data_IF_752484098551
#
_entry.id   IF_752484098551
#
_cell.length_a   1.000
_cell.length_b   1.000
_cell.length_c   1.000
_cell.angle_alpha   90.00
_cell.angle_beta   90.00
_cell.angle_gamma   90.00
#
_symmetry.space_group_name_H-M   'P 1'
#
loop_
_entity.id
_entity.type
_entity.pdbx_description
1 polymer ?
#
# COMPACT_ATOMS: atom_id res chain seq x y z
N UNK A 1 -0.90 -11.20 -5.99
CA UNK A 1 -1.00 -9.94 -5.67
C UNK A 1 -1.66 -10.67 -3.92
N UNK A 2 -1.47 -9.63 -2.89
CA UNK A 2 -1.30 -10.05 -1.79
C UNK A 2 -2.43 -9.43 -0.96
N UNK A 3 -3.20 -10.18 0.64
CA UNK A 3 -4.14 -9.62 1.38
C UNK A 3 -3.03 -8.50 2.00
N UNK A 4 -3.94 -7.14 2.76
CA UNK A 4 -3.01 -6.59 3.53
C UNK A 4 -2.76 -7.10 4.90
N UNK A 5 -1.68 -7.06 5.70
CA UNK A 5 -1.49 -7.04 7.09
C UNK A 5 -2.28 -6.00 7.71
N UNK A 6 -2.22 -5.03 7.42
CA UNK A 6 -2.89 -3.83 8.28
C UNK A 6 -3.80 -2.67 7.13
N UNK A 7 -4.67 -2.42 7.16
CA UNK A 7 -5.45 -1.24 6.30
C UNK A 7 -5.68 -0.13 7.46
N UNK A 8 -5.62 1.06 6.98
CA UNK A 8 -6.47 2.24 7.08
C UNK A 8 -6.99 3.30 6.27
N UNK A 9 -8.30 4.05 7.10
CA UNK A 9 -9.31 4.66 6.45
C UNK A 9 -8.61 6.15 6.76
N UNK A 10 -8.67 7.22 6.60
CA UNK A 10 -8.55 8.45 6.93
C UNK A 10 -10.52 8.49 7.45
N UNK A 11 -10.52 9.91 7.93
CA UNK A 11 -11.85 9.80 8.01
C UNK A 11 -12.93 10.21 7.06
N UNK A 12 -11.87 10.64 5.95
CA UNK A 12 -12.68 10.66 4.58
C UNK A 12 -12.86 9.51 4.04
N UNK A 13 -12.62 8.53 4.23
CA UNK A 13 -12.88 7.53 3.12
C UNK A 13 -13.51 5.91 4.40
N UNK A 14 -13.48 6.22 5.72
CA UNK A 14 -14.09 4.98 6.58
C UNK A 14 -15.76 4.66 6.08
N UNK A 15 -16.31 5.49 5.65
CA UNK A 15 -17.55 5.32 4.80
C UNK A 15 -17.58 5.07 3.70
N UNK A 16 -16.92 4.73 3.16
CA UNK A 16 -16.70 4.21 1.75
C UNK A 16 -15.29 3.32 1.47
N UNK A 17 -14.89 3.01 2.80
CA UNK A 17 -14.18 1.66 2.19
C UNK A 17 -14.35 0.90 3.49
N UNK A 18 -13.78 -0.63 2.93
CA UNK A 18 -13.23 -1.72 4.14
C UNK A 18 -12.54 -1.39 5.66
N UNK A 19 -12.60 -0.91 6.74
CA UNK A 19 -11.36 -1.00 7.74
C UNK A 19 -10.61 -2.25 7.76
N UNK A 20 -10.91 -3.12 7.13
CA UNK A 20 -10.21 -4.42 6.94
C UNK A 20 -9.06 -4.36 6.40
N UNK A 21 -9.67 -4.16 4.86
CA UNK A 21 -9.25 -4.12 2.84
C UNK A 21 -8.90 -3.65 2.33
N UNK A 22 -9.02 -2.33 3.23
CA UNK A 22 -9.56 -0.84 1.70
C UNK A 22 -9.79 -1.37 0.48
N UNK A 23 -10.79 -2.47 0.33
CA UNK A 23 -11.87 -2.37 -0.78
C UNK A 23 -12.72 -1.31 -1.00
N UNK A 24 -13.11 -0.37 -1.77
CA UNK A 24 -13.90 0.39 -1.84
C UNK A 24 -15.41 -0.10 -1.70
N UNK A 25 -16.60 0.78 -1.51
CA UNK A 25 -17.72 0.26 -1.02
C UNK A 25 -18.22 1.19 -1.34
N UNK A 26 -19.40 0.69 -2.42
CA UNK A 26 -20.32 1.49 -3.37
C UNK A 26 -22.13 1.16 -2.76
N UNK A 27 -22.70 0.19 -2.60
CA UNK A 27 -23.75 -0.28 -2.39
C UNK A 27 -24.07 -0.98 -1.16
N UNK A 28 -22.96 -1.82 -0.06
CA UNK A 28 -23.66 -2.76 0.61
C UNK A 28 -22.51 -2.58 1.73
N UNK A 29 -22.58 -2.11 2.99
CA UNK A 29 -21.78 -1.91 4.26
C UNK A 29 -22.37 -2.61 5.78
N UNK A 30 -21.41 -3.31 6.12
CA UNK A 30 -21.66 -4.32 7.71
C UNK A 30 -20.81 -3.33 8.54
N UNK A 31 -21.67 -2.21 8.97
CA UNK A 31 -21.48 -1.36 10.21
C UNK A 31 -20.66 -2.29 11.13
N UNK A 32 -19.59 -2.08 12.02
CA UNK A 32 -19.46 -2.51 13.09
C UNK A 32 -20.51 -2.23 14.71
N UNK A 33 -21.20 -3.22 14.83
CA UNK A 33 -22.02 -3.17 16.05
C UNK A 33 -22.21 -2.32 17.35
N UNK A 34 -20.63 -2.64 17.42
CA UNK A 34 -20.13 -1.65 18.70
C UNK A 34 -20.15 -0.13 18.58
N UNK A 35 -19.23 0.44 17.51
CA UNK A 35 -19.09 1.52 17.26
C UNK A 35 -19.50 2.45 16.15
N UNK A 36 -20.44 1.48 15.10
CA UNK A 36 -20.46 1.98 13.91
C UNK A 36 -20.01 2.98 13.68
N UNK A 37 -18.79 2.95 13.74
CA UNK A 37 -17.84 4.20 12.83
C UNK A 37 -16.42 3.80 11.82
N UNK A 38 -16.55 1.97 11.84
CA UNK A 38 -15.85 1.51 10.80
C UNK A 38 -16.88 0.46 10.30
N UNK A 39 -16.91 0.49 9.28
CA UNK A 39 -17.20 -0.38 7.95
C UNK A 39 -16.52 -1.36 7.52
N UNK A 40 -17.43 -2.73 6.36
CA UNK A 40 -16.38 -3.69 6.26
C UNK A 40 -17.53 -4.48 5.35
N UNK A 41 -16.27 -5.05 4.25
CA UNK A 41 -16.95 -5.26 3.01
C UNK A 41 -17.74 -7.02 2.97
N UNK A 42 -17.52 -7.57 4.32
CA UNK A 42 -18.14 -8.68 4.43
C UNK A 42 -17.71 -9.47 6.02
N UNK A 43 -18.94 -9.67 6.47
CA UNK A 43 -18.18 -10.78 8.11
C UNK A 43 -17.09 -10.99 8.26
N UNK A 44 -16.20 -11.71 7.58
CA UNK A 44 -15.33 -12.30 7.21
C UNK A 44 -14.28 -10.86 7.71
N UNK A 45 -14.07 -9.80 6.62
CA UNK A 45 -13.76 -8.52 6.97
C UNK A 45 -13.87 -8.06 8.85
N UNK A 46 -14.90 -8.19 8.83
CA UNK A 46 -15.44 -7.61 10.07
C UNK A 46 -14.63 -8.62 11.37
N UNK A 47 -14.65 -9.94 11.31
CA UNK A 47 -14.41 -10.92 12.33
C UNK A 47 -12.68 -10.82 12.52
N UNK A 48 -12.14 -10.89 11.26
CA UNK A 48 -10.45 -10.86 11.52
C UNK A 48 -10.29 -9.50 11.55
N UNK A 49 -11.00 -8.23 11.04
CA UNK A 49 -10.35 -6.79 11.66
C UNK A 49 -10.75 -6.73 13.24
N UNK A 50 -11.91 -7.48 13.68
CA UNK A 50 -11.87 -7.19 15.73
C UNK A 50 -11.30 -8.24 15.96
N UNK A 51 -10.31 -9.26 15.44
CA UNK A 51 -9.72 -9.84 16.29
C UNK A 51 -8.69 -9.15 16.64
N UNK A 52 -8.21 -8.43 15.42
CA UNK A 52 -6.19 -8.56 15.05
C UNK A 52 -6.62 -6.63 15.89
N UNK A 53 -7.08 -5.59 15.29
CA UNK A 53 -6.87 -4.34 15.51
C UNK A 53 -8.19 -4.13 16.20
N UNK A 54 -9.51 -3.99 15.70
CA UNK A 54 -10.59 -3.34 15.87
C UNK A 54 -11.14 -3.55 17.55
N UNK A 55 -10.90 -4.29 18.40
CA UNK A 55 -11.44 -4.67 19.54
C UNK A 55 -10.71 -3.45 20.68
N UNK A 56 -9.37 -3.36 20.26
CA UNK A 56 -8.77 -2.14 20.75
C UNK A 56 -9.06 -0.93 20.56
N UNK A 57 -9.95 -0.70 19.62
CA UNK A 57 -10.35 0.68 19.36
C UNK A 57 -11.18 1.45 19.12
N UNK A 58 -12.36 0.32 19.43
CA UNK A 58 -14.02 0.51 19.22
C UNK A 58 -14.67 0.63 20.48
N UNK A 59 -14.42 0.70 21.30
CA UNK A 59 -15.00 1.63 22.68
C UNK A 59 -14.34 2.84 22.45
N UNK A 60 -13.12 3.17 22.08
CA UNK A 60 -12.86 4.33 22.05
C UNK A 60 -13.10 5.18 20.71
N UNK A 61 -13.67 4.47 19.79
CA UNK A 61 -13.71 5.26 18.18
C UNK A 61 -14.06 6.31 18.08
N UNK A 62 -14.93 7.15 19.14
CA UNK A 62 -15.21 8.49 18.91
C UNK A 62 -13.71 9.52 19.10
N UNK A 63 -12.95 9.12 20.61
CA UNK A 63 -11.58 9.70 20.99
C UNK A 63 -10.58 9.43 20.02
N UNK A 64 -10.65 8.21 18.70
CA UNK A 64 -9.33 8.32 18.07
C UNK A 64 -10.09 9.23 16.82
N UNK A 65 -11.16 9.18 16.82
CA UNK A 65 -11.96 9.97 15.45
C UNK A 65 -10.76 11.39 15.94
N UNK A 66 -11.22 12.15 17.17
CA UNK A 66 -10.43 13.29 17.39
C UNK A 66 -9.62 13.92 17.44
N UNK A 67 -8.43 13.02 17.42
CA UNK A 67 -6.85 12.69 17.63
C UNK A 67 -6.05 12.38 16.05
N UNK A 68 -7.26 12.29 15.29
CA UNK A 68 -6.83 11.51 13.97
C UNK A 68 -5.94 12.45 12.76
N UNK A 69 -6.73 13.88 12.89
CA UNK A 69 -6.82 14.73 11.76
C UNK A 69 -5.13 15.55 12.05
N UNK A 70 -4.63 15.47 13.14
CA UNK A 70 -3.09 15.76 13.18
C UNK A 70 -2.38 14.43 13.89
N UNK A 71 -2.48 13.14 14.05
CA UNK A 71 -1.73 12.53 13.93
C UNK A 71 -1.97 10.64 13.73
N UNK A 72 -0.94 10.01 13.71
CA UNK A 72 -1.41 8.43 12.92
C UNK A 72 -1.58 7.38 13.44
N UNK A 73 -2.35 7.02 13.25
CA UNK A 73 -3.05 5.48 13.93
C UNK A 73 -2.20 4.31 13.79
N UNK A 74 -1.23 4.49 12.58
CA UNK A 74 -0.30 3.13 12.31
C UNK A 74 0.14 2.48 13.10
N UNK A 75 0.92 3.13 14.04
CA UNK A 75 1.70 2.89 15.37
C UNK A 75 0.95 2.03 16.46
N UNK A 76 -0.58 2.40 16.92
CA UNK A 76 -0.97 1.91 17.63
C UNK A 76 -1.82 0.02 16.78
N UNK A 77 -1.87 0.99 15.73
CA UNK A 77 -2.86 -0.53 14.77
C UNK A 77 -1.93 -1.79 14.32
N UNK A 78 -0.46 -1.17 14.34
CA UNK A 78 0.71 -2.20 14.16
C UNK A 78 1.24 -3.15 15.65
N UNK A 79 1.08 -2.25 16.71
CA UNK A 79 1.39 -2.55 17.99
C UNK A 79 0.10 -3.97 18.19
N UNK A 80 -1.43 -3.59 18.57
CA UNK A 80 -2.33 -4.44 18.25
C UNK A 80 -2.57 -5.66 17.88
N UNK A 81 -1.98 -5.53 16.15
CA UNK A 81 -1.73 -6.46 15.14
C UNK A 81 -0.75 -7.43 15.62
N UNK A 82 0.74 -7.01 16.13
CA UNK A 82 1.62 -7.67 16.91
C UNK A 82 1.26 -8.43 17.93
N UNK A 83 0.34 -7.70 19.54
CA UNK A 83 0.21 -8.02 20.17
C UNK A 83 -0.83 -9.45 20.26
N UNK A 84 -1.47 -9.45 19.31
CA UNK A 84 -2.52 -10.55 18.80
C UNK A 84 -1.52 -11.51 18.22
N UNK A 85 -0.17 -11.43 17.57
CA UNK A 85 0.17 -12.32 16.81
C UNK A 85 1.01 -13.01 18.03
N UNK A 86 1.31 -12.51 18.94
CA UNK A 86 1.36 -12.94 20.13
C UNK A 86 0.84 -13.53 21.19
N UNK A 87 -0.24 -13.48 21.05
CA UNK A 87 -1.44 -14.36 21.93
C UNK A 87 -1.66 -13.41 22.80
N UNK A 88 -2.06 -12.12 22.53
CA UNK A 88 -2.02 -11.21 23.60
C UNK A 88 -1.19 -11.22 24.90
N UNK A 89 0.07 -11.57 24.74
CA UNK A 89 0.90 -11.99 25.88
C UNK A 89 2.20 -11.15 25.55
N UNK A 90 1.46 -9.66 26.46
CA UNK A 90 2.77 -8.46 25.84
C UNK A 90 3.72 -8.88 26.46
N UNK A 91 4.13 -9.75 27.34
CA UNK A 91 5.42 -10.05 28.10
C UNK A 91 6.04 -10.59 27.12
N UNK A 92 5.36 -11.77 26.17
CA UNK A 92 6.47 -12.23 25.32
C UNK A 92 6.59 -11.14 24.31
N UNK A 93 5.87 -10.69 23.81
CA UNK A 93 6.19 -9.60 22.55
C UNK A 93 7.39 -8.87 23.32
N UNK A 94 7.32 -8.12 24.66
CA UNK A 94 8.48 -7.43 25.67
C UNK A 94 9.68 -8.16 24.91
N UNK A 95 9.60 -9.74 25.70
CA UNK A 95 10.67 -10.35 25.82
C UNK A 95 11.45 -10.29 24.05
N UNK A 96 10.79 -10.61 23.37
CA UNK A 96 10.67 -10.93 21.41
C UNK A 96 11.97 -9.27 20.92
N UNK A 97 10.98 -8.19 21.42
CA UNK A 97 11.35 -6.97 20.98
C UNK A 97 12.67 -6.46 21.63
N UNK A 98 13.03 -6.61 23.04
CA UNK A 98 14.34 -6.53 23.59
C UNK A 98 14.89 -7.42 23.47
N UNK A 99 14.96 -8.42 22.93
CA UNK A 99 15.84 -9.42 22.74
C UNK A 99 16.54 -9.29 21.71
N UNK A 100 17.33 -10.24 22.08
CA UNK A 100 18.88 -10.55 20.72
C UNK A 100 17.96 -11.08 19.57
N UNK A 101 17.07 -11.64 19.01
CA UNK A 101 16.14 -12.09 17.92
C UNK A 101 15.62 -10.69 17.20
N UNK A 102 15.19 -9.81 18.08
CA UNK A 102 14.84 -8.45 17.02
C UNK A 102 16.24 -7.71 16.68
N UNK A 103 16.90 -8.01 17.08
CA UNK A 103 18.08 -6.85 16.76
C UNK A 103 18.94 -7.78 15.32
N UNK A 104 19.60 -6.69 14.51
CA UNK A 104 19.88 -6.93 13.36
C UNK A 104 19.18 -6.23 11.95
N UNK A 105 19.69 -6.98 10.72
CA UNK A 105 19.60 -6.77 9.40
C UNK A 105 18.41 -7.82 9.22
N UNK A 106 16.62 -7.68 9.13
CA UNK A 106 16.12 -9.33 8.74
C UNK A 106 16.22 -9.38 7.80
N UNK A 107 15.53 -10.99 7.14
CA UNK A 107 15.81 -11.57 5.40
C UNK A 107 14.56 -12.09 5.33
N UNK A 108 13.98 -10.93 4.29
CA UNK A 108 11.97 -11.67 4.63
C UNK A 108 12.24 -12.58 3.38
N UNK A 109 13.26 -12.72 2.51
CA UNK A 109 13.62 -13.69 1.80
C UNK A 109 13.59 -15.22 1.97
N UNK A 110 14.11 -15.38 3.38
CA UNK A 110 13.92 -16.87 4.17
C UNK A 110 12.59 -16.84 4.71
N UNK A 111 11.86 -16.52 4.58
CA UNK A 111 10.64 -16.92 5.06
C UNK A 111 9.92 -17.38 3.94
N UNK A 112 9.28 -18.87 4.48
CA UNK A 112 8.11 -19.31 3.21
C UNK A 112 6.34 -18.41 3.49
N UNK A 113 6.77 -17.70 2.62
CA UNK A 113 5.67 -16.57 2.21
C UNK A 113 4.19 -17.81 2.11
N UNK A 114 4.29 -18.80 1.51
CA UNK A 114 3.04 -19.43 1.15
C UNK A 114 2.31 -20.00 2.47
N UNK A 115 3.09 -20.80 3.43
CA UNK A 115 2.32 -20.69 4.79
C UNK A 115 1.63 -19.60 5.34
N UNK A 116 1.88 -18.71 4.94
CA UNK A 116 1.18 -16.92 5.41
C UNK A 116 1.53 -17.00 6.95
N UNK A 117 2.57 -17.57 8.01
CA UNK A 117 2.67 -17.71 8.89
C UNK A 117 3.44 -16.06 9.06
N UNK A 118 1.67 -15.07 9.64
CA UNK A 118 2.04 -13.97 10.17
C UNK A 118 2.77 -13.52 11.31
N UNK A 119 2.76 -14.56 12.54
CA UNK A 119 3.98 -14.39 13.77
C UNK A 119 5.30 -13.82 12.97
N UNK A 120 6.30 -14.97 12.39
CA UNK A 120 7.35 -15.00 11.61
C UNK A 120 7.29 -13.94 10.69
N UNK A 121 6.45 -13.49 9.93
CA UNK A 121 6.20 -12.28 9.19
C UNK A 121 6.82 -10.94 9.96
N UNK A 122 5.71 -10.77 11.06
CA UNK A 122 5.75 -9.69 11.66
C UNK A 122 6.89 -9.53 12.78
N UNK A 123 8.10 -10.76 12.82
CA UNK A 123 8.99 -10.64 13.64
C UNK A 123 9.97 -10.42 12.70
N UNK A 124 10.29 -10.63 11.35
CA UNK A 124 10.87 -9.61 9.96
C UNK A 124 10.80 -8.81 10.01
N UNK A 125 9.53 -8.17 9.98
CA UNK A 125 9.15 -6.65 9.49
C UNK A 125 9.65 -6.07 11.23
N UNK A 126 9.99 -6.36 12.30
CA UNK A 126 10.32 -6.05 13.59
C UNK A 126 12.11 -5.34 13.57
N UNK A 127 12.73 -6.27 12.73
CA UNK A 127 14.18 -6.41 12.43
C UNK A 127 14.25 -5.15 11.23
N UNK A 128 13.26 -4.85 10.27
CA UNK A 128 13.47 -3.33 9.80
C UNK A 128 13.84 -2.00 10.14
N UNK A 129 15.02 -1.76 10.13
CA UNK A 129 15.13 -0.75 10.28
C UNK A 129 15.17 0.24 8.96
N UNK A 130 14.71 1.33 9.72
CA UNK A 130 14.38 2.78 8.66
C UNK A 130 14.97 3.84 9.17
N UNK A 131 15.61 4.80 8.33
CA UNK A 131 16.10 6.13 8.17
C UNK A 131 15.56 6.97 8.82
N UNK A 132 15.96 7.45 10.14
CA UNK A 132 15.28 8.65 10.71
C UNK A 132 15.16 9.60 10.40
N UNK A 133 14.27 10.06 10.05
CA UNK A 133 13.98 11.61 9.31
C UNK A 133 13.29 12.34 10.58
N UNK A 134 14.45 13.22 10.53
CA UNK A 134 14.63 14.60 11.63
C UNK A 134 13.37 15.38 11.26
N UNK A 135 12.65 16.11 10.49
CA UNK A 135 12.15 16.95 10.38
C UNK A 135 10.86 16.88 10.51
N UNK A 136 10.30 15.28 10.65
CA UNK A 136 8.86 15.38 11.05
C UNK A 136 8.72 14.62 12.43
N UNK A 137 10.31 14.38 12.34
CA UNK A 137 9.93 13.20 14.05
C UNK A 137 9.48 13.96 15.47
N UNK A 138 9.08 15.54 14.96
CA UNK A 138 8.54 15.76 16.09
C UNK A 138 7.22 15.58 16.36
N UNK A 139 6.73 15.57 15.38
CA UNK A 139 4.96 15.41 14.70
C UNK A 139 5.14 13.80 15.16
N UNK A 140 5.65 12.64 14.67
CA UNK A 140 5.89 11.66 15.09
C UNK A 140 5.85 11.12 16.58
N UNK A 141 6.27 11.71 17.66
CA UNK A 141 6.46 11.73 18.86
C UNK A 141 5.14 12.60 19.25
N UNK A 142 4.53 13.40 18.81
CA UNK A 142 3.29 13.88 19.28
C UNK A 142 2.34 12.48 18.74
N UNK A 143 1.82 12.33 17.83
CA UNK A 143 1.32 11.60 17.47
C UNK A 143 1.22 10.40 18.45
N UNK A 144 2.64 9.39 18.70
CA UNK A 144 2.79 8.17 19.54
C UNK A 144 2.09 8.71 20.99
N UNK A 145 2.32 10.12 21.36
CA UNK A 145 1.82 10.35 22.69
C UNK A 145 0.43 10.28 23.03
N UNK A 146 0.00 11.14 21.74
CA UNK A 146 -1.50 11.47 21.76
C UNK A 146 -2.70 10.17 21.66
N UNK A 147 -2.20 9.27 20.74
CA UNK A 147 -2.60 7.94 20.75
C UNK A 147 -2.43 6.72 21.75
N UNK A 148 -1.46 7.07 22.83
CA UNK A 148 -1.08 6.55 23.87
C UNK A 148 -1.91 7.05 24.86
N UNK A 149 -2.13 8.12 25.14
CA UNK A 149 -3.70 8.77 26.38
C UNK A 149 -4.75 8.29 25.75
N UNK A 150 -4.82 8.17 24.48
CA UNK A 150 -6.73 7.76 23.96
C UNK A 150 -6.67 6.26 24.16
N UNK A 151 -5.59 5.48 23.61
CA UNK A 151 -5.73 3.83 23.81
C UNK A 151 -5.70 3.43 25.82
N UNK A 152 -4.79 4.40 26.16
CA UNK A 152 -4.86 3.98 27.65
C UNK A 152 -6.01 4.18 28.24
N UNK A 153 -7.13 4.84 27.51
CA UNK A 153 -8.65 4.81 27.96
C UNK A 153 -9.26 3.71 28.30
N UNK A 154 -8.96 2.20 27.05
CA UNK A 154 -9.60 1.99 26.76
C UNK A 154 -9.83 0.51 27.95
N UNK A 155 -10.73 -0.22 28.12
CA UNK A 155 -10.69 -0.48 29.50
C UNK A 155 -10.11 -2.13 29.18
N UNK A 156 -10.00 -2.88 28.17
CA UNK A 156 -9.40 -3.82 27.79
C UNK A 156 -7.54 -3.56 27.43
N UNK A 157 -7.21 -2.32 27.03
CA UNK A 157 -5.97 -1.64 27.05
C UNK A 157 -5.68 -1.68 28.39
N UNK A 158 -6.03 -0.94 29.45
CA UNK A 158 -5.95 -0.57 30.40
C UNK A 158 -5.52 -2.35 31.32
N UNK A 159 -6.29 -3.52 30.94
CA UNK A 159 -5.81 -4.87 31.82
C UNK A 159 -5.04 -5.59 31.18
N UNK A 160 -4.73 -5.07 30.26
CA UNK A 160 -3.03 -5.71 29.18
C UNK A 160 -1.89 -5.07 30.09
N UNK A 161 -1.70 -3.45 29.71
CA UNK A 161 -0.93 -2.83 29.90
C UNK A 161 -1.39 -2.35 31.48
N UNK A 162 -0.41 -2.91 32.57
CA UNK A 162 -0.08 -2.47 33.87
C UNK A 162 0.91 -1.84 34.26
N UNK A 163 1.94 -2.31 34.66
CA UNK A 163 3.16 -2.15 34.76
C UNK A 163 3.74 -0.66 34.06
N UNK A 164 4.74 0.48 34.79
CA UNK A 164 5.09 1.41 34.07
C UNK A 164 6.24 1.07 33.20
N UNK A 165 6.76 -0.35 32.91
CA UNK A 165 7.48 -0.73 32.07
C UNK A 165 6.99 -0.90 30.52
N UNK A 166 5.38 -1.75 30.91
CA UNK A 166 4.82 -2.32 29.71
C UNK A 166 4.24 -0.71 29.27
N UNK A 167 3.79 -0.03 30.04
CA UNK A 167 3.11 1.32 29.15
C UNK A 167 4.61 2.43 28.27
N UNK A 168 5.78 2.66 29.23
CA UNK A 168 6.98 2.71 28.55
C UNK A 168 6.90 1.84 27.20
N UNK A 169 7.17 0.66 26.86
CA UNK A 169 7.21 -0.24 26.04
C UNK A 169 6.13 0.02 24.86
N UNK A 170 4.87 0.18 25.28
CA UNK A 170 3.99 0.81 24.51
C UNK A 170 4.07 1.75 23.57
N UNK A 171 4.11 2.77 24.22
CA UNK A 171 4.84 4.73 23.92
C UNK A 171 5.81 4.93 22.67
N UNK A 172 6.96 3.79 23.48
CA UNK A 172 8.26 3.48 22.29
C UNK A 172 8.03 2.71 21.14
N UNK A 173 7.15 1.95 21.14
CA UNK A 173 6.40 1.02 20.16
C UNK A 173 5.60 1.30 19.56
N UNK A 174 4.85 2.65 20.11
CA UNK A 174 3.94 3.58 18.95
C UNK A 174 4.86 4.60 17.92
N UNK A 175 5.74 4.85 18.59
CA UNK A 175 6.62 5.78 18.15
C UNK A 175 7.59 5.12 16.69
N UNK A 176 8.42 3.84 17.04
CA UNK A 176 8.89 2.95 16.13
C UNK A 176 8.26 2.57 15.16
N UNK A 177 7.11 2.26 15.45
CA UNK A 177 6.28 1.81 14.13
C UNK A 177 5.28 3.02 13.60
N UNK A 178 5.00 4.36 14.06
CA UNK A 178 4.69 4.79 13.21
C UNK A 178 6.14 5.93 12.30
N UNK A 179 7.42 6.23 13.03
CA UNK A 179 8.81 5.86 12.29
C UNK A 179 8.84 5.05 10.79
N UNK A 180 8.41 3.85 11.00
CA UNK A 180 8.68 2.66 10.14
C UNK A 180 7.35 2.81 9.36
N UNK A 181 6.45 3.40 9.25
CA UNK A 181 5.31 3.36 8.62
C UNK A 181 5.72 4.22 7.05
N UNK A 182 6.68 4.85 6.92
CA UNK A 182 6.81 5.79 5.81
C UNK A 182 7.36 4.67 4.74
N UNK A 183 8.13 3.71 5.41
CA UNK A 183 8.83 2.86 4.62
C UNK A 183 7.84 1.17 4.25
N UNK A 184 6.79 1.11 4.91
CA UNK A 184 6.47 0.09 5.03
C UNK A 184 4.45 -0.03 4.44
N UNK A 185 4.28 1.14 4.05
CA UNK A 185 2.49 1.24 4.15
C UNK A 185 2.87 1.52 2.68
N UNK A 186 1.72 1.17 1.80
CA UNK A 186 1.44 1.85 0.82
C UNK A 186 0.27 2.72 0.91
N UNK A 187 0.53 3.62 0.36
CA UNK A 187 -0.73 4.69 -0.03
C UNK A 187 -1.11 4.82 -1.16
N UNK A 188 -2.21 5.04 -1.26
CA UNK A 188 -3.39 5.28 -2.72
C UNK A 188 -4.44 6.01 -1.93
N UNK A 189 -4.18 7.55 -2.79
CA UNK A 189 -5.07 8.50 -3.66
C UNK A 189 -6.28 8.13 -4.01
N UNK A 190 -7.25 8.47 -3.82
CA UNK A 190 -8.58 8.76 -4.86
C UNK A 190 -8.84 9.65 -5.60
N UNK A 191 -8.79 9.91 -7.15
CA UNK A 191 -8.83 10.77 -7.68
C UNK A 191 -7.37 11.93 -7.93
N UNK A 192 -6.75 11.77 -7.42
CA UNK A 192 -5.24 12.46 -7.32
C UNK A 192 -4.56 12.41 -6.13
N UNK A 193 -3.01 13.59 -6.61
CA UNK A 193 -3.02 14.33 -5.23
C UNK A 193 -3.73 14.64 -4.28
N UNK A 194 -4.96 15.53 -4.46
CA UNK A 194 -5.49 16.22 -3.67
C UNK A 194 -6.58 15.02 -2.89
N UNK A 195 -6.84 13.94 -3.33
CA UNK A 195 -8.11 13.28 -2.82
C UNK A 195 -7.76 12.29 -1.79
N UNK A 196 -8.86 11.40 -1.01
CA UNK A 196 -8.79 11.09 0.30
C UNK A 196 -7.67 9.59 -0.04
N UNK A 197 -6.51 9.77 1.11
CA UNK A 197 -6.01 8.62 0.87
C UNK A 197 -6.76 7.87 1.50
N UNK A 198 -6.49 5.94 1.48
CA UNK A 198 -6.18 5.00 1.77
C UNK A 198 -5.11 4.16 2.11
N UNK A 199 -4.46 3.40 2.89
CA UNK A 199 -3.30 3.26 3.10
C UNK A 199 -3.50 1.28 3.57
N UNK A 200 -2.33 0.47 2.52
CA UNK A 200 -2.05 -0.74 3.57
C UNK A 200 -1.08 -1.21 3.68
N UNK A 201 -0.64 -2.00 4.65
CA UNK A 201 0.24 -2.76 4.88
C UNK A 201 0.90 -4.08 3.88
N UNK A 202 1.31 -3.82 2.95
CA UNK A 202 1.30 -5.32 2.36
C UNK A 202 3.22 -5.49 2.47
N UNK A 203 3.41 -6.46 2.97
CA UNK A 203 4.96 -7.31 2.95
C UNK A 203 5.46 -8.17 1.91
N UNK A 204 5.00 -8.34 0.91
CA UNK A 204 5.43 -8.31 -0.08
C UNK A 204 5.79 -7.36 -1.13
N UNK A 205 5.05 -5.89 -0.87
CA UNK A 205 5.53 -4.60 -1.34
C UNK A 205 6.11 -3.89 -0.67
N UNK A 206 6.69 -4.41 0.76
CA UNK A 206 7.91 -4.17 1.41
C UNK A 206 9.25 -4.35 0.14
N UNK A 207 9.03 -5.17 -0.22
CA UNK A 207 10.01 -5.45 -1.10
C UNK A 207 10.70 -4.86 -2.34
N UNK A 208 9.61 -4.06 -2.83
CA UNK A 208 10.01 -3.80 -4.25
C UNK A 208 10.60 -2.46 -4.27
N UNK A 209 12.00 -2.85 -3.64
CA UNK A 209 12.31 -1.07 -3.98
C UNK A 209 11.94 -0.23 -5.88
N UNK A 210 12.43 1.02 -5.01
CA UNK A 210 11.96 2.49 -6.13
C UNK A 210 12.83 2.05 -7.12
N UNK A 211 12.83 2.67 -7.98
CA UNK A 211 13.41 3.09 -10.15
C UNK A 211 12.71 4.11 -10.13
N UNK A 212 13.55 5.11 -10.86
CA UNK A 212 12.87 6.64 -11.63
C UNK A 212 12.68 5.51 -12.84
N UNK A 213 12.83 4.51 -13.36
CA UNK A 213 13.02 3.63 -14.66
C UNK A 213 12.13 2.33 -14.16
N UNK A 214 11.10 2.26 -13.73
CA UNK A 214 10.71 1.16 -12.86
C UNK A 214 10.37 -0.24 -14.05
N UNK A 215 10.52 -1.41 -13.74
CA UNK A 215 9.98 -2.46 -14.60
C UNK A 215 8.44 -3.42 -13.79
N UNK A 216 8.21 -2.56 -12.81
CA UNK A 216 6.88 -3.04 -12.33
C UNK A 216 5.56 -1.69 -11.79
N UNK A 217 4.61 -1.56 -11.88
CA UNK A 217 3.79 -0.95 -11.00
C UNK A 217 3.49 -1.62 -9.87
N UNK A 218 2.83 -1.24 -9.08
CA UNK A 218 1.75 -1.51 -8.06
C UNK A 218 1.09 -0.67 -7.49
N UNK A 219 -0.08 -1.03 -7.32
CA UNK A 219 -1.35 -0.25 -6.62
C UNK A 219 -2.37 -1.22 -5.49
N UNK A 220 -3.42 -0.61 -4.88
CA UNK A 220 -4.17 -1.03 -4.14
C UNK A 220 -5.91 -1.37 -5.24
N UNK A 221 -6.01 -2.73 -5.03
CA UNK A 221 -6.99 -2.80 -5.92
C UNK A 221 -7.87 -3.74 -5.51
N UNK A 222 -9.24 -3.73 -5.24
CA UNK A 222 -10.53 -4.64 -4.76
C UNK A 222 -10.11 -5.00 -3.50
N UNK A 223 -9.36 -4.24 -2.64
CA UNK A 223 -8.70 -4.58 -1.21
C UNK A 223 -7.26 -5.08 -1.19
N UNK A 224 -6.69 -5.18 -2.53
CA UNK A 224 -4.93 -5.91 -2.21
C UNK A 224 -4.42 -5.46 -3.02
N UNK A 225 -3.43 -5.47 -2.24
CA UNK A 225 -2.02 -5.18 -3.10
C UNK A 225 -1.85 -5.73 -4.39
N UNK A 226 -1.69 -4.94 -5.29
CA UNK A 226 -1.37 -6.00 -6.76
C UNK A 226 -0.15 -5.51 -7.47
N UNK A 227 1.06 -6.32 -7.65
CA UNK A 227 1.89 -5.70 -8.88
C UNK A 227 2.38 -6.77 -10.18
N UNK A 228 2.06 -5.85 -11.16
CA UNK A 228 1.65 -5.48 -12.50
C UNK A 228 3.51 -5.40 -13.11
N UNK A 229 3.92 -6.47 -13.80
CA UNK A 229 5.22 -6.24 -15.00
C UNK A 229 4.35 -5.37 -15.92
N UNK A 230 5.64 -4.33 -16.19
CA UNK A 230 5.29 -2.83 -17.46
C UNK A 230 5.80 -2.97 -18.20
N UNK A 231 7.21 -3.96 -18.10
CA UNK A 231 8.26 -4.17 -19.20
C UNK A 231 9.04 -5.15 -19.17
N UNK A 232 9.17 -6.35 -19.73
CA UNK A 232 10.80 -7.28 -19.83
C UNK A 232 11.63 -6.81 -18.59
N UNK A 233 11.35 -8.26 -18.19
CA UNK A 233 12.70 -8.49 -17.14
C UNK A 233 13.42 -9.32 -16.77
N UNK A 234 14.53 -8.95 -16.97
CA UNK A 234 15.63 -10.21 -17.03
C UNK A 234 16.14 -11.13 -16.04
N UNK A 235 16.43 -12.44 -16.35
CA UNK A 235 16.70 -12.93 -15.19
C UNK A 235 18.06 -12.73 -14.22
N UNK A 236 17.77 -12.41 -12.63
CA UNK A 236 18.91 -11.30 -12.20
C UNK A 236 18.57 -10.29 -12.00
N UNK A 237 17.80 -9.42 -12.91
CA UNK A 237 17.07 -7.59 -12.93
C UNK A 237 16.30 -7.66 -11.61
N UNK A 238 16.28 -6.92 -10.73
CA UNK A 238 15.81 -6.19 -9.67
C UNK A 238 14.23 -6.07 -9.99
N UNK A 239 13.56 -6.42 -9.29
CA UNK A 239 11.85 -5.98 -9.67
C UNK A 239 11.51 -5.01 -8.97
N UNK A 240 11.49 -3.81 -10.03
CA UNK A 240 11.03 -2.08 -9.31
C UNK A 240 9.74 -1.86 -9.34
N UNK A 241 9.13 -0.81 -8.46
CA UNK A 241 8.45 0.44 -8.90
C UNK A 241 8.86 1.62 -8.66
N UNK A 242 7.69 2.59 -9.04
CA UNK A 242 8.12 4.16 -8.31
C UNK A 242 7.27 4.42 -7.84
N UNK A 243 8.13 5.02 -6.20
CA UNK A 243 7.51 5.73 -5.21
C UNK A 243 7.02 6.89 -4.94
N UNK A 244 7.77 7.10 -6.16
CA UNK A 244 7.68 9.25 -6.69
C UNK A 244 7.21 8.67 -8.64
N UNK A 245 7.75 10.10 -8.72
CA UNK A 245 8.27 10.55 -10.29
C UNK A 245 8.91 9.27 -10.89
N UNK A 246 8.73 9.06 -12.18
CA UNK A 246 9.40 8.71 -13.09
C UNK A 246 9.80 9.45 -14.23
N UNK A 247 11.41 9.05 -14.70
CA UNK A 247 11.80 10.14 -15.75
C UNK A 247 10.80 10.29 -16.67
N UNK A 248 9.68 9.48 -17.27
CA UNK A 248 8.91 9.97 -17.90
C UNK A 248 7.79 11.24 -17.71
N UNK A 249 7.56 11.36 -16.14
CA UNK A 249 6.70 11.64 -15.79
C UNK A 249 7.37 12.68 -14.47
N UNK A 250 8.20 13.24 -15.23
CA UNK A 250 8.95 14.32 -13.79
C UNK A 250 8.27 15.01 -12.81
N UNK A 251 8.52 14.83 -11.69
CA UNK A 251 7.97 16.11 -10.74
C UNK A 251 8.83 16.77 -10.23
N UNK A 252 9.42 17.93 -11.03
CA UNK A 252 10.71 18.88 -10.18
C UNK A 252 10.70 19.22 -8.75
N UNK A 253 9.38 18.87 -7.94
CA UNK A 253 9.11 19.57 -6.79
C UNK A 253 9.13 18.10 -6.07
N UNK A 254 9.48 17.19 -6.59
CA UNK A 254 9.51 15.92 -5.49
C UNK A 254 10.72 15.80 -4.73
N UNK A 255 10.52 15.92 -3.34
CA UNK A 255 11.71 15.51 -2.47
C UNK A 255 11.12 14.68 -2.07
N UNK A 256 12.23 13.24 -2.45
CA UNK A 256 12.50 12.08 -1.32
C UNK A 256 13.29 12.12 0.03
N UNK A 257 12.62 11.06 1.24
CA UNK A 257 13.36 11.10 2.20
C UNK A 257 14.52 10.01 2.26
N UNK A 258 15.04 9.61 0.61
CA UNK A 258 16.13 8.89 0.34
C UNK A 258 16.89 8.84 -0.58
N UNK A 259 18.42 8.73 -0.71
CA UNK A 259 18.92 9.35 -1.66
C UNK A 259 18.82 7.72 -2.81
N UNK A 260 17.90 8.01 -4.35
CA UNK A 260 17.93 6.95 -5.28
C UNK A 260 19.53 6.31 -5.68
N UNK A 261 19.94 5.24 -6.06
CA UNK A 261 20.67 5.10 -6.71
C UNK A 261 20.37 4.45 -8.38
N UNK A 262 19.31 4.56 -8.33
CA UNK A 262 18.73 3.69 -9.94
C UNK A 262 19.98 4.45 -10.81
N UNK A 263 19.76 3.59 -12.31
CA UNK A 263 20.73 4.09 -13.12
C UNK A 263 20.38 5.42 -13.59
N UNK A 264 18.90 5.77 -13.66
CA UNK A 264 18.57 7.10 -13.98
C UNK A 264 19.06 8.31 -13.17
N UNK A 265 19.10 8.32 -11.80
CA UNK A 265 19.72 9.24 -10.90
C UNK A 265 20.78 8.92 -11.04
N UNK A 266 21.40 8.08 -11.25
CA UNK A 266 23.44 7.99 -11.45
C UNK A 266 23.62 8.64 -12.23
N UNK A 267 23.36 8.88 -13.10
CA UNK A 267 23.79 10.20 -14.07
C UNK A 267 23.43 11.08 -13.98
N UNK A 268 22.64 11.22 -12.69
CA UNK A 268 22.68 13.07 -12.55
C UNK A 268 21.02 13.37 -13.20
N UNK A 269 20.31 12.52 -13.63
CA UNK A 269 18.56 12.66 -14.13
C UNK A 269 19.33 13.23 -16.09
N UNK A 270 20.09 14.65 -15.68
CA UNK A 270 19.96 15.48 -16.52
C UNK A 270 21.02 14.21 -17.81
N UNK A 271 21.94 13.61 -17.59
CA UNK A 271 22.73 12.83 -18.18
C UNK A 271 22.44 11.68 -18.95
N UNK A 272 21.01 11.30 -18.28
CA UNK A 272 20.41 10.18 -18.71
C UNK A 272 20.04 9.71 -20.12
N UNK A 273 21.06 8.94 -20.68
CA UNK A 273 21.28 8.87 -21.72
C UNK A 273 19.78 8.00 -22.21
N UNK A 274 18.56 8.51 -23.39
CA UNK A 274 17.69 7.50 -24.31
C UNK A 274 18.27 6.95 -25.67
N UNK A 275 17.62 6.09 -25.40
CA UNK A 275 17.67 5.38 -27.10
C UNK A 275 16.92 6.12 -28.40
N UNK A 276 18.20 6.50 -29.00
CA UNK A 276 17.85 7.48 -30.40
C UNK A 276 17.52 6.70 -31.55
N UNK A 277 17.59 5.10 -31.17
CA UNK A 277 17.57 4.08 -32.49
C UNK A 277 16.06 4.53 -32.75
N UNK A 278 15.96 4.83 -34.46
CA UNK A 278 14.69 5.13 -34.80
C UNK A 278 13.52 3.75 -34.51
N UNK A 279 12.44 4.27 -34.55
CA UNK A 279 11.59 2.75 -34.48
C UNK A 279 11.72 2.21 -35.80
N UNK A 280 11.22 0.91 -35.70
CA UNK A 280 10.95 0.32 -37.41
C UNK A 280 9.66 0.46 -37.71
N UNK A 281 9.37 0.71 -39.12
CA UNK A 281 8.05 1.15 -39.66
C UNK A 281 7.36 0.31 -39.11
N UNK A 282 7.07 -1.15 -38.83
CA UNK A 282 6.00 -1.83 -38.32
C UNK A 282 5.65 -1.08 -36.63
N UNK A 283 6.46 -0.65 -36.22
CA UNK A 283 6.58 -0.45 -34.69
C UNK A 283 5.45 0.81 -34.81
N UNK A 284 6.08 2.17 -35.82
CA UNK A 284 5.54 3.26 -36.16
C UNK A 284 3.93 2.99 -36.45
N UNK A 285 3.67 1.96 -37.18
CA UNK A 285 2.31 1.47 -37.29
C UNK A 285 1.41 1.18 -35.91
N UNK A 286 1.59 0.07 -35.44
CA UNK A 286 1.33 0.01 -33.92
C UNK A 286 1.21 0.61 -33.13
N UNK A 287 2.03 1.88 -32.66
CA UNK A 287 1.81 3.22 -32.49
C UNK A 287 0.66 3.90 -32.62
N UNK A 288 0.58 4.12 -34.02
CA UNK A 288 -0.26 4.46 -34.96
C UNK A 288 -1.76 4.19 -34.57
N UNK A 289 -1.84 3.00 -34.11
CA UNK A 289 -2.76 2.41 -34.18
C UNK A 289 -3.40 2.09 -32.59
N UNK A 290 -1.99 2.32 -31.81
CA UNK A 290 -2.88 2.58 -30.07
C UNK A 290 -2.82 3.94 -29.99
N UNK A 291 -2.20 5.02 -30.29
CA UNK A 291 -2.76 6.25 -30.60
C UNK A 291 -4.18 6.87 -31.12
N UNK A 292 -4.50 6.16 -32.00
CA UNK A 292 -5.92 6.47 -32.91
C UNK A 292 -6.90 5.97 -31.82
N UNK A 293 -6.56 4.30 -31.14
CA UNK A 293 -7.52 3.76 -30.21
C UNK A 293 -7.76 4.95 -29.02
N UNK A 294 -6.58 5.84 -28.91
CA UNK A 294 -7.32 6.41 -27.33
C UNK A 294 -7.75 7.62 -28.13
N UNK A 295 -7.20 8.00 -29.29
CA UNK A 295 -8.49 9.36 -29.70
C UNK A 295 -9.80 8.83 -29.74
N UNK A 296 -10.03 7.93 -30.06
CA UNK A 296 -11.44 7.55 -30.28
C UNK A 296 -12.65 7.72 -28.90
N UNK A 297 -13.19 8.23 -29.25
CA UNK A 297 -14.24 8.72 -28.49
C UNK A 297 -15.75 7.25 -27.79
N UNK A 298 -15.58 6.37 -29.02
CA UNK A 298 -16.39 5.36 -28.83
C UNK A 298 -16.14 3.86 -29.50
N UNK A 299 -16.77 3.12 -29.71
CA UNK A 299 -16.31 1.97 -30.47
C UNK A 299 -14.80 0.97 -30.44
N UNK A 300 -13.63 1.39 -29.60
CA UNK A 300 -12.56 0.82 -29.21
C UNK A 300 -12.45 0.26 -28.18
N UNK A 301 -12.43 -1.28 -27.62
CA UNK A 301 -12.73 -2.27 -26.71
C UNK A 301 -10.95 -1.74 -26.05
N UNK A 302 -11.29 -1.54 -24.92
CA UNK A 302 -10.29 -0.99 -23.91
C UNK A 302 -9.19 -2.16 -23.63
N UNK A 303 -9.79 -3.24 -23.66
CA UNK A 303 -8.98 -4.77 -23.07
C UNK A 303 -8.20 -4.72 -24.37
N UNK A 304 -8.77 -4.20 -25.43
CA UNK A 304 -7.74 -4.66 -26.81
C UNK A 304 -6.90 -3.74 -26.88
N UNK A 305 -6.83 -2.43 -26.30
CA UNK A 305 -5.75 -1.49 -26.12
C UNK A 305 -4.72 -1.95 -25.47
N UNK A 306 -5.41 -2.40 -24.24
CA UNK A 306 -4.60 -2.47 -23.44
C UNK A 306 -3.48 -3.65 -23.98
N UNK A 307 -4.07 -4.87 -24.07
CA UNK A 307 -2.79 -5.87 -25.14
C UNK A 307 -2.69 -5.54 -26.32
N UNK A 308 -2.74 -4.59 -27.27
CA UNK A 308 -2.08 -3.70 -27.99
C UNK A 308 -0.76 -2.99 -27.51
N UNK A 309 -0.93 -2.35 -27.17
CA UNK A 309 -0.20 -1.63 -25.94
C UNK A 309 1.13 -2.47 -25.05
N UNK A 310 0.57 -3.68 -24.12
CA UNK A 310 1.33 -4.87 -24.13
C UNK A 310 2.23 -5.77 -24.57
N UNK A 311 1.80 -5.98 -26.12
CA UNK A 311 2.28 -6.24 -27.33
C UNK A 311 3.33 -5.46 -27.94
N UNK A 312 3.16 -4.37 -28.09
CA UNK A 312 4.27 -2.79 -28.31
C UNK A 312 5.32 -3.29 -27.77
N UNK A 313 4.53 -3.34 -26.39
CA UNK A 313 6.15 -3.13 -24.83
C UNK A 313 6.74 -4.18 -25.37
N UNK A 314 6.52 -5.37 -24.99
CA UNK A 314 7.13 -6.44 -25.24
C UNK A 314 7.97 -7.37 -26.40
N UNK A 315 7.31 -6.49 -27.91
CA UNK A 315 7.90 -6.54 -28.68
C UNK A 315 9.29 -5.85 -29.35
N UNK A 316 8.69 -4.44 -28.61
CA UNK A 316 10.11 -3.59 -29.05
C UNK A 316 10.96 -3.25 -28.07
N UNK A 317 10.95 -3.50 -26.32
CA UNK A 317 11.88 -3.55 -25.58
C UNK A 317 13.00 -3.09 -25.42
N UNK A 318 14.02 -3.62 -26.76
CA UNK A 318 15.34 -3.17 -27.23
C UNK A 318 15.72 -1.81 -27.09
N UNK A 319 14.14 -0.68 -27.86
CA UNK A 319 14.18 0.68 -28.11
C UNK A 319 13.53 1.22 -26.58
N UNK A 320 13.31 1.03 -25.54
CA UNK A 320 13.69 1.13 -23.98
C UNK A 320 15.19 1.35 -23.12
N UNK A 321 15.40 2.59 -22.87
CA UNK A 321 14.30 3.62 -22.85
C UNK A 321 14.48 4.40 -24.01
N UNK A 322 13.42 5.23 -24.09
CA UNK A 322 13.08 5.93 -25.21
C UNK A 322 12.10 6.92 -25.22
N UNK A 323 11.80 8.40 -25.46
CA UNK A 323 10.61 9.33 -25.54
C UNK A 323 9.04 8.55 -25.91
N UNK A 324 9.13 7.74 -27.47
CA UNK A 324 8.18 7.15 -28.09
C UNK A 324 7.94 5.75 -26.84
N UNK A 325 8.85 4.69 -26.64
CA UNK A 325 8.57 3.93 -25.88
C UNK A 325 7.94 4.00 -24.78
N UNK A 326 8.53 5.18 -23.96
CA UNK A 326 7.66 5.36 -22.87
C UNK A 326 6.48 5.92 -22.81
N UNK A 327 6.19 7.19 -24.14
CA UNK A 327 3.94 6.91 -23.79
C UNK A 327 3.47 6.03 -24.08
N UNK A 328 3.97 4.88 -24.58
CA UNK A 328 3.42 3.41 -24.73
C UNK A 328 3.27 2.94 -23.46
N UNK A 329 4.38 2.95 -22.53
CA UNK A 329 4.58 2.38 -21.11
C UNK A 329 3.61 2.91 -20.71
N UNK A 330 3.36 4.57 -20.68
CA UNK A 330 2.46 5.22 -19.86
C UNK A 330 0.96 4.75 -20.16
N UNK A 331 0.82 4.72 -21.22
CA UNK A 331 -0.67 4.18 -21.62
C UNK A 331 -0.83 2.87 -21.31
N UNK A 332 0.10 2.11 -21.57
CA UNK A 332 -0.16 0.62 -20.87
C UNK A 332 -0.55 0.71 -19.37
N UNK A 333 -0.13 1.50 -18.18
CA UNK A 333 -0.28 1.43 -17.37
C UNK A 333 -1.54 2.12 -16.92
N UNK A 334 -1.76 3.17 -17.80
CA UNK A 334 -2.91 3.72 -17.61
C UNK A 334 -3.99 2.78 -17.86
N UNK A 335 -4.16 2.23 -19.06
CA UNK A 335 -5.39 1.13 -19.49
C UNK A 335 -5.57 0.01 -18.70
N UNK A 336 -4.39 -0.27 -17.46
CA UNK A 336 -4.46 -1.17 -16.55
C UNK A 336 -4.79 -1.15 -15.27
N UNK A 337 -4.58 0.29 -14.95
CA UNK A 337 -4.95 0.75 -13.77
C UNK A 337 -6.48 0.83 -13.64
N UNK A 338 -7.29 1.52 -15.22
CA UNK A 338 -8.64 1.61 -15.63
C UNK A 338 -9.32 0.63 -15.73
N UNK A 339 -8.80 -0.53 -16.36
CA UNK A 339 -9.28 -1.66 -16.67
C UNK A 339 -9.95 -2.65 -15.42
N UNK A 340 -9.06 -2.03 -14.33
CA UNK A 340 -8.71 -2.87 -12.99
C UNK A 340 -10.30 -2.21 -12.00
N UNK A 341 -10.16 -1.09 -12.38
CA UNK A 341 -11.21 -0.30 -11.73
C UNK A 341 -12.35 -0.26 -11.76
N UNK A 342 -12.62 -0.35 -13.03
CA UNK A 342 -13.82 -0.48 -14.48
C UNK A 342 -14.48 -2.29 -13.77
N UNK A 343 -13.28 -3.51 -14.15
CA UNK A 343 -13.63 -4.74 -13.41
C UNK A 343 -14.19 -4.59 -11.63
N UNK A 344 -13.54 -4.10 -10.82
CA UNK A 344 -13.82 -4.18 -9.36
C UNK A 344 -15.59 -3.52 -9.64
N UNK A 345 -15.69 -1.78 -10.08
CA UNK A 345 -17.12 -1.45 -10.22
C UNK A 345 -17.98 -2.12 -10.75
N UNK A 346 -17.69 -3.14 -11.83
CA UNK A 346 -18.98 -4.23 -12.13
C UNK A 346 -19.20 -5.40 -11.61
N UNK A 347 -18.21 -5.56 -10.71
CA UNK A 347 -17.96 -7.01 -9.96
C UNK A 347 -18.79 -6.52 -8.98
N UNK A 348 -18.51 -5.46 -8.04
CA UNK A 348 -19.59 -4.53 -7.09
C UNK A 348 -20.89 -4.76 -7.58
N UNK A 349 -21.24 -4.56 -8.48
CA UNK A 349 -22.58 -3.65 -9.12
C UNK A 349 -23.37 -5.08 -9.35
N UNK A 350 -22.85 -6.32 -9.96
CA UNK A 350 -23.15 -7.85 -9.95
C UNK A 350 -22.96 -8.25 -8.76
N UNK A 351 -22.86 -7.77 -7.50
CA UNK A 351 -23.08 -8.63 -6.36
C UNK A 351 -24.01 -8.23 -5.94
N UNK A 352 -24.12 -6.26 -5.84
CA UNK A 352 -25.30 -6.10 -5.29
C UNK A 352 -26.87 -6.35 -6.07
N UNK A 353 -26.89 -6.35 -7.42
CA UNK A 353 -28.04 -6.87 -8.14
C UNK A 353 -28.28 -8.32 -7.69
N UNK A 354 -27.46 -9.47 -7.52
CA UNK A 354 -27.55 -10.45 -6.78
C UNK A 354 -28.28 -10.79 -5.30
N UNK A 355 -27.37 -9.73 -4.92
CA UNK A 355 -28.40 -9.83 -3.44
C UNK A 355 -29.60 -9.08 -3.75
N UNK A 356 -29.99 -8.55 -4.29
CA UNK A 356 -31.59 -7.92 -4.28
C UNK A 356 -32.47 -8.97 -5.04
N UNK A 357 -31.81 -9.70 -6.21
CA UNK A 357 -32.51 -10.80 -6.55
C UNK A 357 -32.97 -11.84 -5.54
N UNK A 358 -32.30 -12.26 -4.42
CA UNK A 358 -32.31 -13.10 -3.53
C UNK A 358 -32.90 -12.55 -2.08
N UNK A 359 -33.91 -11.22 -1.98
CA UNK A 359 -34.29 -11.05 -1.23
C UNK A 359 -35.89 -10.60 -1.64
N UNK A 360 -36.11 -10.68 -2.93
CA UNK A 360 -37.19 -10.77 -3.73
C UNK A 360 -37.72 -12.50 -3.95
#
# INVERSE_FOLDING_TARGET
>A
DEKAALAITTLETRYSHCGRCVKQLTYSLIPCPGCVSTLYCSEDCLREDERFAHRFECAIADKIRNVLEYSSIVGPKLFFYGLTLFGDDLQAMMDYCKGASARGVGDPFKLDLRNNDRLEQFKELQKAGVHHITEVDHAYRISAAAMYVVFMKHPLVQQIVKTEAQREFMLHTFLKYIRNSIASMLDWREGGIAGPTVSMLPLLGTLCNHSCDPNAVFGIHSGRFKLAVIRPIRQGEQITSSYGPTWWEPNPDYDCTYKCRCPVCKHGGANWKLNEQELPTAAVKHLTVIRKGLEAETGVNKADLLNMAQQFVNRYAQYHPSYVFSAVLKAYRLFMIVGMFRAERNQERAQAMAALEENV
#
